data_IF_606971130981
#
_entry.id   IF_606971130981
#
_cell.length_a   1.000
_cell.length_b   1.000
_cell.length_c   1.000
_cell.angle_alpha   90.00
_cell.angle_beta   90.00
_cell.angle_gamma   90.00
#
_symmetry.space_group_name_H-M   'P 1'
#
loop_
_entity.id
_entity.type
_entity.pdbx_description
1 polymer ?
#
# COMPACT_ATOMS: atom_id res chain seq x y z
N UNK A 1 -7.01 -24.93 7.95
CA UNK A 1 -7.88 -24.65 7.38
C UNK A 1 -7.48 -25.80 5.76
N UNK A 2 -8.81 -26.89 6.36
CA UNK A 2 -8.48 -27.70 4.86
C UNK A 2 -9.04 -27.13 3.68
N UNK A 3 -8.83 -27.38 2.73
CA UNK A 3 -9.41 -26.81 1.33
C UNK A 3 -10.22 -27.89 0.98
N UNK A 4 -10.14 -29.21 1.63
CA UNK A 4 -11.07 -30.03 0.81
C UNK A 4 -12.53 -30.23 1.28
N UNK A 5 -12.71 -29.01 2.30
CA UNK A 5 -14.07 -29.28 2.62
C UNK A 5 -15.50 -28.14 2.51
N UNK A 6 -14.74 -27.18 1.58
CA UNK A 6 -15.55 -26.02 0.79
C UNK A 6 -15.26 -26.40 -0.91
N UNK A 7 -14.76 -27.41 -1.48
CA UNK A 7 -14.89 -28.16 -3.05
C UNK A 7 -16.50 -28.74 -3.39
N UNK A 8 -16.91 -28.41 -3.75
CA UNK A 8 -17.91 -28.73 -4.61
C UNK A 8 -17.66 -30.45 -4.89
N UNK A 9 -19.11 -31.64 -4.86
CA UNK A 9 -18.78 -32.64 -5.33
C UNK A 9 -18.40 -33.33 -6.47
N UNK A 10 -17.02 -33.70 -6.73
CA UNK A 10 -16.19 -33.82 -7.71
C UNK A 10 -15.41 -32.20 -8.17
N UNK A 11 -15.71 -31.63 -7.43
CA UNK A 11 -14.89 -30.03 -7.98
C UNK A 11 -13.15 -30.29 -7.94
N UNK A 12 -11.95 -30.73 -8.75
CA UNK A 12 -11.15 -30.50 -9.34
C UNK A 12 -10.07 -29.29 -8.53
N UNK A 13 -9.03 -29.09 -8.16
CA UNK A 13 -8.01 -27.94 -8.07
C UNK A 13 -6.91 -28.02 -9.29
N UNK A 14 -7.28 -27.14 -9.68
CA UNK A 14 -6.01 -26.70 -11.03
C UNK A 14 -4.84 -26.24 -10.45
N UNK A 15 -5.13 -25.16 -9.94
CA UNK A 15 -3.92 -24.05 -9.17
C UNK A 15 -4.46 -23.34 -7.77
N UNK A 16 -3.26 -23.43 -7.03
CA UNK A 16 -3.33 -22.73 -6.21
C UNK A 16 -2.37 -21.46 -5.89
N UNK A 17 -2.68 -19.91 -6.27
CA UNK A 17 -1.98 -19.26 -6.80
C UNK A 17 -2.01 -18.07 -5.16
N UNK A 18 -0.73 -17.25 -5.40
CA UNK A 18 -0.41 -16.40 -3.92
C UNK A 18 0.40 -15.38 -4.53
N UNK A 19 0.07 -13.63 -4.10
CA UNK A 19 0.42 -12.94 -4.83
C UNK A 19 2.30 -13.02 -4.66
N UNK A 20 2.91 -12.49 -5.59
CA UNK A 20 4.31 -12.19 -5.48
C UNK A 20 4.20 -11.12 -4.34
N UNK A 21 5.74 -10.97 -3.50
CA UNK A 21 5.93 -10.33 -2.93
C UNK A 21 5.84 -8.52 -3.02
N UNK A 22 7.13 -8.47 -4.26
CA UNK A 22 6.89 -7.23 -5.07
C UNK A 22 5.89 -6.36 -5.46
N UNK A 23 4.65 -7.60 -5.69
CA UNK A 23 3.46 -6.61 -6.01
C UNK A 23 2.65 -5.61 -5.22
N UNK A 24 3.41 -6.26 -4.07
CA UNK A 24 2.85 -5.00 -3.01
C UNK A 24 3.84 -3.79 -2.35
N UNK A 25 4.52 -3.45 -3.47
CA UNK A 25 5.59 -2.62 -3.36
C UNK A 25 5.35 -1.43 -2.76
N UNK A 26 4.65 -0.75 -3.17
CA UNK A 26 3.93 0.48 -2.18
C UNK A 26 3.41 0.48 -0.83
N UNK A 27 3.45 -1.11 -0.47
CA UNK A 27 3.12 -1.11 1.25
C UNK A 27 4.80 -1.38 1.55
N UNK A 28 5.55 -2.02 0.88
CA UNK A 28 6.96 -2.76 1.10
C UNK A 28 7.64 -0.84 1.67
N UNK A 29 7.83 0.06 0.39
CA UNK A 29 8.41 1.02 0.55
C UNK A 29 8.31 2.11 1.98
N UNK A 30 6.97 2.09 2.52
CA UNK A 30 6.93 2.38 3.53
C UNK A 30 7.91 1.80 5.25
N UNK A 31 8.04 0.56 4.83
CA UNK A 31 8.67 -0.06 5.89
C UNK A 31 10.39 0.24 5.64
N UNK A 32 10.71 0.21 4.39
CA UNK A 32 12.10 0.16 4.00
C UNK A 32 12.42 1.89 4.07
N UNK A 33 11.69 2.87 3.60
CA UNK A 33 11.85 4.26 4.03
C UNK A 33 12.44 4.63 5.32
N UNK A 34 11.73 3.75 6.44
CA UNK A 34 11.89 4.08 7.57
C UNK A 34 13.32 3.55 7.96
N UNK A 35 13.42 2.27 7.61
CA UNK A 35 14.59 1.92 7.91
C UNK A 35 16.05 2.56 7.05
N UNK A 36 15.92 2.50 6.08
CA UNK A 36 17.04 3.60 5.48
C UNK A 36 17.28 4.80 5.47
N UNK A 37 16.60 5.45 6.14
CA UNK A 37 16.74 6.88 6.79
C UNK A 37 16.81 6.97 8.44
N UNK A 38 16.59 5.65 8.87
CA UNK A 38 17.34 5.81 10.35
C UNK A 38 18.82 5.15 10.43
N UNK A 39 19.05 4.26 9.27
CA UNK A 39 20.55 3.96 9.13
C UNK A 39 21.08 5.27 8.39
N UNK A 40 20.44 5.55 7.45
CA UNK A 40 21.46 7.12 7.11
C UNK A 40 21.69 8.16 8.14
N UNK A 41 20.53 8.54 8.94
CA UNK A 41 20.84 9.58 10.33
C UNK A 41 22.04 9.57 10.99
N UNK A 42 21.90 7.32 11.37
CA UNK A 42 22.83 7.36 12.11
C UNK A 42 24.21 7.34 11.53
N UNK A 43 24.45 6.94 10.71
CA UNK A 43 25.79 7.09 9.83
C UNK A 43 25.91 8.58 9.57
N UNK A 44 25.64 9.21 9.26
CA UNK A 44 25.43 10.81 9.07
C UNK A 44 25.93 11.70 10.52
N UNK A 45 25.14 11.05 11.43
CA UNK A 45 25.65 11.99 12.82
C UNK A 45 27.07 11.00 13.43
N UNK A 46 27.34 10.03 12.83
CA UNK A 46 28.68 9.40 13.29
C UNK A 46 29.87 9.62 12.72
N UNK A 47 29.85 10.32 11.39
CA UNK A 47 30.68 10.66 9.84
C UNK A 47 31.83 11.75 10.91
N UNK A 48 32.86 11.57 11.08
CA UNK A 48 33.60 13.22 11.69
C UNK A 48 33.27 14.49 11.22
N UNK A 49 33.17 14.56 9.57
CA UNK A 49 33.04 15.47 9.13
C UNK A 49 31.62 16.12 9.42
N UNK A 50 30.75 15.67 9.72
CA UNK A 50 29.48 16.08 10.11
C UNK A 50 28.95 16.01 11.41
N UNK A 51 29.95 15.40 12.70
CA UNK A 51 29.87 15.47 14.18
C UNK A 51 29.57 16.69 14.48
N UNK A 52 29.31 17.58 14.25
CA UNK A 52 29.35 19.50 14.82
C UNK A 52 28.10 19.55 14.22
N UNK A 53 27.40 19.34 13.39
CA UNK A 53 26.33 19.53 12.80
C UNK A 53 25.31 18.68 13.53
N UNK A 54 25.13 17.54 13.71
CA UNK A 54 24.86 16.56 14.57
C UNK A 54 25.31 16.53 15.94
N UNK A 55 26.13 17.66 16.86
CA UNK A 55 26.48 17.66 17.81
C UNK A 55 25.06 18.11 19.34
N UNK A 56 24.45 18.67 19.12
CA UNK A 56 22.54 18.81 19.44
C UNK A 56 22.00 17.80 18.98
N UNK A 57 21.09 17.27 19.90
CA UNK A 57 20.33 16.47 20.38
C UNK A 57 18.96 17.16 19.20
N UNK A 58 18.54 18.25 19.19
CA UNK A 58 17.65 19.53 18.66
C UNK A 58 18.24 19.03 16.98
N UNK A 59 19.25 19.28 16.42
CA UNK A 59 19.48 18.85 14.87
C UNK A 59 18.91 17.26 14.68
N UNK A 60 19.64 16.49 14.82
CA UNK A 60 18.96 15.29 15.18
C UNK A 60 17.69 15.01 14.83
N UNK A 61 17.37 15.36 16.43
CA UNK A 61 15.95 15.16 15.84
C UNK A 61 14.44 15.80 15.25
N UNK A 62 15.29 17.56 14.66
CA UNK A 62 14.51 18.00 13.35
C UNK A 62 14.47 17.39 12.40
N UNK A 63 15.97 16.84 11.96
CA UNK A 63 16.21 16.22 10.92
C UNK A 63 15.30 15.11 10.63
N UNK A 64 14.96 14.33 11.35
CA UNK A 64 14.43 12.96 11.55
C UNK A 64 12.81 13.49 11.38
N UNK A 65 12.12 14.48 12.10
CA UNK A 65 11.27 14.87 11.51
C UNK A 65 11.16 15.19 10.14
N UNK A 66 11.70 16.11 9.82
CA UNK A 66 11.59 16.84 8.59
C UNK A 66 11.38 15.50 7.25
N UNK A 67 12.52 14.70 7.49
CA UNK A 67 12.56 13.46 6.71
C UNK A 67 11.26 12.68 6.70
N UNK A 68 10.99 12.25 8.13
CA UNK A 68 9.39 11.31 7.97
C UNK A 68 8.39 12.35 7.29
N UNK A 69 7.79 13.54 8.04
CA UNK A 69 7.26 14.08 7.53
C UNK A 69 7.07 14.30 5.94
N UNK A 70 8.34 14.62 5.00
CA UNK A 70 8.31 14.98 3.83
C UNK A 70 7.89 13.53 2.77
N UNK A 71 8.46 12.86 3.69
CA UNK A 71 7.92 11.30 2.89
C UNK A 71 6.99 10.52 2.96
N UNK A 72 6.41 11.02 4.42
CA UNK A 72 4.74 10.89 4.84
C UNK A 72 3.75 11.64 3.63
N UNK A 73 4.08 12.75 3.61
CA UNK A 73 3.05 13.58 2.12
C UNK A 73 3.05 13.12 1.00
N UNK A 74 4.54 13.09 0.46
CA UNK A 74 4.95 12.63 -0.66
C UNK A 74 3.95 11.16 -1.06
N UNK A 75 4.09 10.23 -0.47
CA UNK A 75 3.64 8.97 -0.08
C UNK A 75 2.32 9.18 -0.58
N UNK A 76 1.89 9.92 0.76
CA UNK A 76 -0.12 10.31 0.62
C UNK A 76 -0.23 10.85 -0.28
N UNK A 77 0.57 11.71 -1.17
CA UNK A 77 0.02 12.35 -2.27
C UNK A 77 0.17 11.81 -3.42
N UNK A 78 0.92 10.70 -3.60
CA UNK A 78 0.99 9.11 -4.59
C UNK A 78 0.02 8.49 -4.37
N UNK A 79 -0.21 7.96 -3.29
CA UNK A 79 -1.29 7.21 -2.90
C UNK A 79 -2.36 7.27 -2.79
N UNK A 80 -2.50 8.77 -2.46
CA UNK A 80 -4.41 9.46 -2.76
C UNK A 80 -4.57 9.02 -1.23
N UNK A 81 -3.78 8.84 -0.44
CA UNK A 81 -4.14 7.79 1.15
C UNK A 81 -3.63 8.84 2.25
N UNK A 82 -4.53 9.59 2.56
CA UNK A 82 -4.00 10.22 3.80
C UNK A 82 -3.84 9.56 5.63
N UNK A 83 -3.98 8.24 5.09
CA UNK A 83 -3.65 7.52 6.21
C UNK A 83 -2.39 6.97 6.27
N UNK A 84 -1.48 7.23 5.08
CA UNK A 84 0.10 7.08 5.34
C UNK A 84 0.53 8.07 5.93
N UNK A 85 0.15 9.66 6.10
CA UNK A 85 0.50 10.59 6.19
C UNK A 85 0.16 10.66 8.09
N UNK A 86 -0.79 9.95 8.12
CA UNK A 86 -1.16 10.04 9.63
C UNK A 86 -0.26 8.67 10.64
N UNK A 87 0.13 8.02 9.56
CA UNK A 87 0.93 6.58 10.29
C UNK A 87 2.01 7.33 10.36
N UNK A 88 2.93 7.82 9.64
CA UNK A 88 4.51 8.98 9.90
C UNK A 88 4.34 9.49 11.26
N UNK A 89 3.13 10.47 11.58
CA UNK A 89 2.81 11.21 12.32
C UNK A 89 2.91 10.57 13.72
N UNK A 90 2.09 9.78 13.94
CA UNK A 90 1.99 8.83 15.49
C UNK A 90 3.51 7.99 15.49
N UNK A 91 4.21 7.41 14.22
CA UNK A 91 5.71 6.88 14.67
C UNK A 91 6.50 7.97 15.25
N UNK A 92 6.12 9.19 14.66
CA UNK A 92 7.29 10.34 15.00
C UNK A 92 6.75 10.62 16.53
N UNK A 93 5.74 10.79 16.73
CA UNK A 93 5.26 11.01 18.16
C UNK A 93 5.41 9.99 19.51
N UNK A 94 4.93 8.88 18.71
CA UNK A 94 5.87 7.49 19.94
C UNK A 94 7.24 8.01 19.78
N UNK A 95 8.33 7.88 19.05
CA UNK A 95 9.57 7.61 18.70
C UNK A 95 10.23 9.23 19.94
N UNK A 96 9.67 10.54 19.49
CA UNK A 96 9.55 11.58 20.47
C UNK A 96 9.67 10.96 22.04
N UNK A 97 7.98 10.84 22.10
CA UNK A 97 7.84 10.47 23.81
C UNK A 97 9.15 9.52 24.63
N UNK A 98 9.18 8.61 23.46
CA UNK A 98 10.06 7.46 24.13
C UNK A 98 11.70 7.91 24.57
N UNK A 99 12.13 8.69 23.56
CA UNK A 99 13.01 9.27 23.32
C UNK A 99 13.29 10.25 25.05
N UNK A 100 12.43 10.97 25.07
CA UNK A 100 11.73 11.68 26.38
C UNK A 100 11.56 11.05 27.62
N UNK A 101 11.28 10.12 27.58
CA UNK A 101 10.92 9.44 29.04
C UNK A 101 12.45 8.68 29.08
N UNK A 102 13.09 7.84 27.91
CA UNK A 102 14.64 7.17 28.98
C UNK A 102 15.17 8.20 28.13
N UNK A 103 15.20 9.68 28.53
CA UNK A 103 15.94 10.40 28.89
C UNK A 103 17.48 10.34 27.73
N UNK A 104 17.03 9.88 26.72
CA UNK A 104 17.66 10.17 25.19
C UNK A 104 17.99 11.35 24.65
N UNK A 105 17.02 12.68 25.05
CA UNK A 105 17.08 13.57 24.85
C UNK A 105 18.42 14.66 25.39
N UNK A 106 19.43 13.58 25.63
CA UNK A 106 20.19 14.64 26.26
C UNK A 106 21.66 14.92 25.42
N UNK A 107 22.14 14.14 24.66
CA UNK A 107 23.31 14.15 23.88
C UNK A 107 22.61 13.44 22.22
N UNK A 108 23.22 14.12 20.89
CA UNK A 108 22.94 13.75 20.02
C UNK A 108 23.71 12.74 19.39
N UNK A 109 24.32 12.02 19.70
CA UNK A 109 25.17 10.52 19.61
C UNK A 109 23.98 9.52 20.31
N UNK A 110 23.90 9.64 21.20
CA UNK A 110 22.86 8.67 22.00
C UNK A 110 21.51 8.98 21.58
N UNK A 111 21.03 10.08 20.73
CA UNK A 111 19.94 9.91 19.78
C UNK A 111 19.69 9.60 18.54
N UNK A 112 20.74 9.59 18.00
CA UNK A 112 20.92 9.15 16.65
C UNK A 112 20.68 7.33 16.81
N UNK A 113 21.55 7.17 17.90
CA UNK A 113 21.51 5.53 18.05
C UNK A 113 20.32 5.17 18.48
N UNK A 114 19.18 6.05 19.50
CA UNK A 114 18.09 5.46 19.65
C UNK A 114 17.25 5.73 18.36
N UNK A 115 17.24 6.30 17.81
CA UNK A 115 16.26 6.60 16.49
C UNK A 115 16.61 5.24 15.68
N UNK A 116 18.02 4.67 15.39
CA UNK A 116 18.54 3.65 14.86
C UNK A 116 17.67 2.33 15.16
N UNK A 117 17.65 2.22 16.48
CA UNK A 117 17.17 0.94 17.16
C UNK A 117 15.53 1.15 16.74
N UNK A 118 15.11 2.32 17.01
CA UNK A 118 13.19 2.65 17.32
C UNK A 118 13.07 2.46 15.60
N UNK A 119 13.89 2.97 14.34
CA UNK A 119 13.48 2.35 13.20
C UNK A 119 13.71 1.56 12.78
N UNK A 120 14.57 0.50 12.85
CA UNK A 120 14.73 -0.95 13.29
C UNK A 120 13.35 -1.52 13.81
N UNK A 121 13.47 -1.25 15.09
CA UNK A 121 11.90 -2.19 15.47
C UNK A 121 10.41 -1.65 14.77
N UNK A 122 10.74 -0.34 14.48
CA UNK A 122 8.96 -0.04 13.78
C UNK A 122 8.99 -0.84 12.53
N UNK A 123 9.80 -0.81 11.65
CA UNK A 123 10.55 -0.81 10.20
C UNK A 123 10.09 -2.85 10.41
N UNK A 124 10.49 -3.69 11.68
CA UNK A 124 10.10 -4.79 11.90
C UNK A 124 8.54 -5.23 11.67
N UNK A 125 7.91 -4.45 12.64
CA UNK A 125 6.91 -4.66 12.86
C UNK A 125 5.72 -4.61 11.54
N UNK A 126 6.04 -3.47 10.71
CA UNK A 126 5.58 -3.01 9.80
C UNK A 126 5.76 -4.49 8.76
N UNK A 127 7.14 -4.49 8.45
CA UNK A 127 7.46 -5.66 7.66
C UNK A 127 6.17 -6.70 8.04
N UNK A 128 6.23 -6.85 9.47
CA UNK A 128 5.49 -8.13 9.41
C UNK A 128 4.18 -8.22 9.08
N UNK A 129 3.55 -7.29 9.38
CA UNK A 129 1.97 -6.81 9.43
C UNK A 129 1.85 -6.94 7.72
N UNK A 130 3.08 -6.51 6.93
CA UNK A 130 2.75 -6.73 5.82
C UNK A 130 2.93 -7.77 5.16
N UNK A 131 4.06 -8.63 5.58
CA UNK A 131 4.34 -9.67 5.28
C UNK A 131 2.74 -11.39 5.68
N UNK A 132 2.02 -10.62 6.65
CA UNK A 132 1.00 -11.69 7.24
C UNK A 132 -0.37 -11.13 6.25
N UNK A 133 -0.29 -9.97 6.35
CA UNK A 133 -1.43 -9.49 4.86
C UNK A 133 -1.31 -10.17 3.11
N UNK A 134 0.23 -9.72 2.50
CA UNK A 134 0.51 -10.87 1.72
C UNK A 134 0.06 -11.90 1.78
N UNK A 135 0.72 -12.92 3.03
CA UNK A 135 0.33 -14.27 2.99
C UNK A 135 -1.17 -14.37 3.10
N UNK A 136 -1.79 -13.66 3.34
CA UNK A 136 -3.58 -13.65 3.57
C UNK A 136 -4.35 -14.14 2.38
N UNK A 137 -3.42 -13.31 1.30
CA UNK A 137 -4.25 -13.49 -0.03
C UNK A 137 -3.92 -15.05 -0.60
N UNK A 138 -4.84 -15.84 -0.99
CA UNK A 138 -5.19 -17.00 -2.06
C UNK A 138 -5.96 -17.10 -2.59
N UNK A 139 -5.54 -17.29 -4.17
CA UNK A 139 -6.64 -17.83 -5.06
C UNK A 139 -6.40 -19.23 -5.62
N UNK A 140 -7.32 -19.67 -5.55
CA UNK A 140 -7.43 -21.03 -5.77
C UNK A 140 -8.59 -21.52 -7.31
N UNK A 141 -7.74 -21.52 -8.32
CA UNK A 141 -8.34 -22.09 -9.94
C UNK A 141 -8.43 -23.67 -9.42
N UNK A 142 -10.28 -23.63 -10.20
CA UNK A 142 -11.27 -25.00 -10.43
C UNK A 142 -11.59 -25.31 -11.82
N UNK A 143 -11.66 -26.01 -11.84
CA UNK A 143 -12.30 -26.98 -13.35
C UNK A 143 -13.44 -26.04 -13.23
N UNK A 144 -14.42 -25.18 -12.51
CA UNK A 144 -15.70 -24.75 -12.64
C UNK A 144 -15.68 -23.07 -12.39
N UNK A 145 -14.50 -22.42 -11.41
CA UNK A 145 -14.82 -21.26 -10.62
C UNK A 145 -13.72 -21.03 -10.06
N UNK A 146 -13.36 -19.94 -9.89
CA UNK A 146 -12.24 -18.91 -9.00
C UNK A 146 -12.63 -19.12 -7.94
N UNK A 147 -11.76 -18.82 -7.20
CA UNK A 147 -12.24 -18.84 -5.25
C UNK A 147 -11.37 -17.80 -4.84
N UNK A 148 -11.45 -16.53 -4.47
CA UNK A 148 -10.50 -15.23 -4.27
C UNK A 148 -11.23 -15.56 -2.35
N UNK A 149 -9.86 -15.87 -1.62
CA UNK A 149 -9.49 -15.95 -0.14
C UNK A 149 -8.21 -14.62 -0.42
N UNK A 150 -8.88 -14.20 1.52
CA UNK A 150 -8.75 -12.96 1.66
C UNK A 150 -8.86 -12.55 2.79
N UNK A 151 -8.25 -11.23 3.43
CA UNK A 151 -8.22 -10.79 4.31
C UNK A 151 -7.73 -11.33 6.14
N UNK A 152 -6.99 -10.28 7.07
CA UNK A 152 -6.31 -10.89 8.10
C UNK A 152 -7.23 -10.99 9.34
N UNK A 153 -7.60 -9.91 9.71
CA UNK A 153 -8.71 -10.05 10.73
C UNK A 153 -9.86 -10.44 10.60
N UNK A 154 -10.54 -10.33 9.44
CA UNK A 154 -11.93 -10.46 9.00
C UNK A 154 -11.33 -11.20 7.59
N UNK A 155 -11.67 -12.40 7.80
CA UNK A 155 -11.51 -13.57 6.46
C UNK A 155 -12.89 -12.99 5.36
N UNK A 156 -12.58 -13.33 4.20
CA UNK A 156 -13.31 -12.90 3.08
C UNK A 156 -13.07 -13.53 2.35
N UNK A 157 -14.58 -14.39 1.60
CA UNK A 157 -14.05 -15.46 0.28
C UNK A 157 -15.47 -14.63 -0.04
N UNK A 158 -14.56 -15.01 -1.81
CA UNK A 158 -15.97 -14.86 -3.04
C UNK A 158 -15.55 -15.75 -3.81
N UNK A 159 -16.59 -16.29 -4.81
CA UNK A 159 -16.34 -17.21 -5.69
C UNK A 159 -16.62 -16.68 -7.12
N UNK A 160 -16.34 -16.73 -8.31
CA UNK A 160 -16.98 -16.59 -9.70
C UNK A 160 -16.70 -17.55 -9.91
N UNK A 161 -18.23 -17.86 -10.98
CA UNK A 161 -18.20 -18.55 -11.65
C UNK A 161 -17.84 -18.61 -13.24
N UNK A 162 -17.22 -19.34 -14.15
CA UNK A 162 -16.59 -19.15 -15.58
C UNK A 162 -17.61 -18.77 -16.58
N UNK A 163 -19.05 -19.44 -16.32
CA UNK A 163 -20.20 -18.36 -17.33
C UNK A 163 -20.30 -17.21 -16.78
N UNK A 164 -19.56 -16.70 -15.65
CA UNK A 164 -20.54 -15.12 -15.59
C UNK A 164 -19.23 -14.69 -15.69
N UNK A 165 -18.35 -15.39 -16.10
CA UNK A 165 -16.91 -14.27 -16.86
C UNK A 165 -16.93 -13.57 -18.23
N UNK A 166 -16.96 -12.15 -18.17
CA UNK A 166 -17.55 -11.64 -19.61
C UNK A 166 -15.84 -11.27 -20.60
N UNK A 167 -15.01 -10.79 -19.74
CA UNK A 167 -13.90 -10.54 -20.30
C UNK A 167 -12.69 -10.49 -19.23
N UNK A 168 -11.32 -10.85 -19.10
CA UNK A 168 -10.22 -10.86 -18.78
C UNK A 168 -9.09 -9.84 -19.08
N UNK A 169 -9.11 -8.59 -17.91
CA UNK A 169 -8.14 -7.83 -18.27
C UNK A 169 -6.86 -8.15 -17.32
N UNK A 170 -5.61 -8.16 -17.79
CA UNK A 170 -4.19 -8.23 -17.15
C UNK A 170 -3.36 -7.00 -17.54
N UNK A 171 -2.86 -7.17 -16.67
CA UNK A 171 -1.88 -5.45 -16.12
C UNK A 171 -0.33 -6.32 -15.50
N UNK A 172 0.72 -5.98 -16.51
CA UNK A 172 1.76 -6.22 -15.35
C UNK A 172 2.70 -4.80 -15.76
N UNK A 173 3.27 -4.41 -14.20
CA UNK A 173 4.33 -3.31 -14.32
C UNK A 173 5.83 -4.03 -14.58
N UNK A 174 6.51 -3.03 -15.01
CA UNK A 174 7.43 -2.81 -15.34
C UNK A 174 8.67 -3.87 -14.32
N UNK A 175 8.53 -4.32 -12.97
CA UNK A 175 8.85 -4.63 -12.29
C UNK A 175 8.09 -6.49 -11.63
N UNK A 176 6.77 -6.52 -12.51
CA UNK A 176 6.19 -7.48 -12.99
C UNK A 176 6.46 -8.38 -14.44
N UNK A 177 6.99 -7.07 -15.16
CA UNK A 177 8.13 -7.80 -16.56
C UNK A 177 9.56 -8.45 -15.97
N UNK A 178 9.73 -8.32 -15.32
CA UNK A 178 11.18 -8.64 -14.64
C UNK A 178 10.81 -9.84 -14.15
N UNK A 179 10.28 -9.94 -13.04
CA UNK A 179 9.96 -11.01 -11.90
C UNK A 179 9.01 -12.03 -12.92
N UNK A 180 8.11 -11.73 -13.79
CA UNK A 180 7.15 -12.67 -14.28
C UNK A 180 6.03 -12.68 -13.44
N UNK A 181 5.81 -11.77 -12.83
CA UNK A 181 4.31 -11.94 -12.33
C UNK A 181 3.36 -10.23 -12.89
N UNK A 182 2.20 -10.83 -12.38
CA UNK A 182 1.02 -9.82 -12.85
C UNK A 182 -0.25 -10.02 -12.42
N UNK A 183 -1.01 -8.79 -12.78
CA UNK A 183 -2.32 -8.97 -12.06
C UNK A 183 -3.62 -8.95 -13.15
N UNK A 184 -4.51 -10.22 -12.89
CA UNK A 184 -5.31 -10.77 -13.66
C UNK A 184 -6.98 -10.32 -13.05
N UNK A 185 -7.74 -9.26 -13.39
CA UNK A 185 -9.12 -8.93 -13.31
C UNK A 185 -9.55 -9.64 -14.18
N UNK A 186 -11.30 -10.64 -13.13
CA UNK A 186 -11.95 -10.72 -14.58
C UNK A 186 -13.26 -9.80 -14.18
N UNK A 187 -13.18 -9.87 -15.42
CA UNK A 187 -14.71 -8.97 -15.41
C UNK A 187 -16.22 -9.72 -15.72
N UNK A 188 -17.32 -8.99 -15.14
CA UNK A 188 -18.28 -9.85 -15.62
C UNK A 188 -19.57 -8.82 -15.63
N UNK A 189 -21.02 -9.33 -16.69
CA UNK A 189 -21.90 -8.70 -16.93
C UNK A 189 -22.30 -7.61 -15.65
N UNK A 190 -22.39 -8.09 -13.97
CA UNK A 190 -23.16 -7.60 -13.04
C UNK A 190 -22.00 -6.62 -12.42
N UNK A 191 -20.74 -6.07 -13.05
CA UNK A 191 -19.79 -5.19 -12.60
C UNK A 191 -18.65 -5.86 -11.86
N UNK A 192 -18.73 -6.96 -11.50
CA UNK A 192 -17.72 -7.46 -10.89
C UNK A 192 -16.13 -7.18 -11.66
N UNK A 193 -15.12 -6.23 -11.02
CA UNK A 193 -14.34 -6.43 -11.29
C UNK A 193 -13.94 -5.11 -12.21
N UNK A 194 -14.92 -4.29 -12.40
CA UNK A 194 -15.12 -2.58 -12.61
C UNK A 194 -15.31 -2.10 -11.24
N UNK A 195 -14.20 -0.79 -11.31
CA UNK A 195 -14.47 0.16 -10.59
C UNK A 195 -14.77 1.66 -11.06
N UNK A 196 -15.72 2.50 -10.61
CA UNK A 196 -16.29 3.65 -11.28
C UNK A 196 -15.52 5.04 -10.96
N UNK A 197 -14.70 5.75 -11.66
CA UNK A 197 -13.92 7.00 -11.94
C UNK A 197 -14.63 8.03 -12.47
N UNK A 198 -15.08 9.11 -11.57
CA UNK A 198 -16.09 10.38 -12.04
C UNK A 198 -15.21 10.93 -12.88
N UNK A 199 -14.68 11.09 -13.99
CA UNK A 199 -14.41 12.25 -14.74
C UNK A 199 -15.06 13.66 -15.12
N UNK A 200 -14.41 14.59 -14.26
CA UNK A 200 -15.00 16.10 -14.38
C UNK A 200 -14.34 16.73 -15.34
N UNK A 201 -15.11 16.83 -16.12
CA UNK A 201 -15.00 17.55 -17.45
C UNK A 201 -14.92 18.85 -16.96
N UNK A 202 -13.93 19.60 -16.58
CA UNK A 202 -13.83 21.17 -16.17
C UNK A 202 -12.82 22.02 -16.92
N UNK A 203 -13.67 22.12 -18.46
CA UNK A 203 -12.81 22.96 -19.23
C UNK A 203 -13.96 23.93 -20.49
N UNK A 204 -14.10 25.11 -20.36
CA UNK A 204 -14.04 26.24 -21.04
C UNK A 204 -15.43 26.34 -21.72
N UNK A 205 -16.44 26.80 -21.47
CA UNK A 205 -17.21 27.72 -22.93
C UNK A 205 -17.66 26.93 -23.92
N UNK A 206 -18.86 26.39 -23.77
CA UNK A 206 -20.06 27.07 -24.37
C UNK A 206 -21.46 27.52 -23.62
N UNK A 207 -22.17 28.75 -23.84
CA UNK A 207 -23.74 29.59 -23.46
C UNK A 207 -24.75 28.21 -23.36
N UNK A 208 -25.55 27.95 -22.72
CA UNK A 208 -27.18 28.43 -22.95
C UNK A 208 -27.64 27.98 -21.34
N UNK A 209 -28.22 28.61 -20.31
CA UNK A 209 -28.86 28.80 -19.38
C UNK A 209 -29.07 27.38 -18.49
N UNK A 210 -29.58 27.11 -17.40
CA UNK A 210 -30.04 27.87 -16.44
C UNK A 210 -29.72 27.31 -14.89
N UNK A 211 -29.53 28.20 -14.35
CA UNK A 211 -29.25 28.51 -12.71
C UNK A 211 -27.54 28.20 -11.98
N UNK A 212 -27.32 28.62 -11.79
CA UNK A 212 -25.98 29.59 -10.84
C UNK A 212 -26.32 29.27 -9.35
N UNK A 213 -25.32 28.51 -8.50
CA UNK A 213 -25.23 28.37 -7.37
C UNK A 213 -23.74 28.90 -7.39
N UNK A 214 -23.34 30.25 -7.08
CA UNK A 214 -22.22 30.87 -6.32
C UNK A 214 -20.83 30.30 -6.40
N UNK A 215 -20.49 29.41 -6.74
CA UNK A 215 -19.13 28.79 -6.90
C UNK A 215 -19.37 27.44 -7.67
N UNK A 216 -19.25 28.90 -9.15
CA UNK A 216 -19.53 27.70 -10.77
C UNK A 216 -18.65 26.45 -11.04
N UNK A 217 -18.62 25.30 -10.46
CA UNK A 217 -18.02 24.14 -11.13
C UNK A 217 -19.35 23.72 -11.29
N UNK A 218 -20.10 23.82 -12.97
CA UNK A 218 -21.01 22.84 -13.68
C UNK A 218 -20.38 22.16 -14.38
N UNK A 219 -19.62 20.79 -13.92
CA UNK A 219 -19.30 19.82 -14.66
C UNK A 219 -20.12 18.52 -14.50
N UNK A 220 -20.54 17.78 -15.51
CA UNK A 220 -20.77 16.90 -15.58
C UNK A 220 -20.04 15.66 -14.96
N UNK A 221 -20.13 15.20 -14.02
CA UNK A 221 -19.46 13.76 -13.85
C UNK A 221 -20.04 12.70 -14.46
N UNK A 222 -18.81 12.35 -16.26
CA UNK A 222 -19.14 11.37 -16.96
C UNK A 222 -18.52 10.06 -15.92
N UNK A 223 -19.49 9.32 -15.00
CA UNK A 223 -18.69 7.82 -14.77
C UNK A 223 -18.48 7.18 -15.54
N UNK A 224 -17.07 7.16 -15.57
CA UNK A 224 -16.36 5.89 -16.21
C UNK A 224 -15.95 4.59 -15.86
N UNK A 225 -16.59 3.45 -16.47
CA UNK A 225 -16.15 2.20 -16.04
C UNK A 225 -14.75 2.22 -16.10
N UNK A 226 -14.19 1.47 -15.13
CA UNK A 226 -12.94 1.33 -15.17
C UNK A 226 -12.37 0.57 -14.76
N UNK A 227 -11.72 -1.07 -15.22
CA UNK A 227 -11.09 -2.18 -14.42
C UNK A 227 -10.44 -1.98 -13.37
N UNK A 228 -11.03 -2.35 -11.98
CA UNK A 228 -10.44 -2.00 -10.61
C UNK A 228 -11.09 -2.95 -9.76
N UNK A 229 -10.51 -4.09 -9.30
CA UNK A 229 -10.62 -4.34 -7.91
C UNK A 229 -9.74 -4.38 -6.38
N UNK A 230 -10.31 -4.83 -5.37
CA UNK A 230 -9.72 -4.67 -4.50
C UNK A 230 -8.59 -6.15 -4.40
N UNK A 231 -7.80 -5.74 -3.92
CA UNK A 231 -5.98 -7.32 -4.53
C UNK A 231 -7.06 -8.38 -4.05
N UNK A 232 -7.79 -8.29 -2.98
CA UNK A 232 -8.60 -10.04 -2.37
C UNK A 232 -9.18 -10.54 -3.41
N UNK A 233 -10.03 -9.78 -4.45
CA UNK A 233 -11.30 -9.73 -5.24
C UNK A 233 -10.66 -10.02 -6.80
N UNK A 234 -9.37 -9.90 -7.38
CA UNK A 234 -8.36 -10.01 -8.36
C UNK A 234 -7.23 -11.24 -8.09
N UNK A 235 -6.99 -11.32 -9.22
CA UNK A 235 -5.88 -12.49 -8.99
C UNK A 235 -4.41 -11.43 -8.84
N UNK A 236 -4.13 -10.12 -8.03
CA UNK A 236 -2.95 -9.67 -7.94
C UNK A 236 -1.74 -10.34 -7.99
N UNK A 237 -0.99 -10.01 -8.72
CA UNK A 237 0.82 -10.11 -8.51
C UNK A 237 0.59 -11.88 -8.93
N UNK A 238 0.13 -12.60 -9.20
CA UNK A 238 0.39 -14.23 -9.79
C UNK A 238 1.59 -14.27 -10.34
N UNK A 239 2.12 -15.21 -9.87
CA UNK A 239 3.39 -15.71 -10.59
C UNK A 239 3.42 -17.18 -10.31
N UNK A 240 3.82 -18.10 -12.01
CA UNK A 240 4.07 -17.28 -13.12
C UNK A 240 2.88 -16.62 -13.52
N UNK A 241 2.97 -15.58 -14.59
CA UNK A 241 1.72 -14.55 -15.02
C UNK A 241 1.31 -15.35 -15.99
#
# INVERSE_FOLDING_TARGET
MRIESELLKGEKIEKILTPHPLSFMHLQAVWVYILLFGIFLWWTANLSQYSELFNPWVSVLSLWWIGLILAGVVISLILIRWRYFFLYLVILSLGTFLAWKYNYLSTGSSLSFFILIYSICISSIIFLGVYIFIKSHRYIITDCRIIFKGGVLRKRERTLRYDKITDIHGTQGILGQIFDFGTIIPITQSGFGLGSDQAFAGGGIETRAKRFGIFGFAGGAKEVKIPRARSYYELHGVHPY
#
